data_IF_705642850667
#
_entry.id   IF_705642850667
#
_cell.length_a   1.000
_cell.length_b   1.000
_cell.length_c   1.000
_cell.angle_alpha   90.00
_cell.angle_beta   90.00
_cell.angle_gamma   90.00
#
_symmetry.space_group_name_H-M   'P 1'
#
loop_
_entity.id
_entity.type
_entity.pdbx_description
1 polymer ?
2 non-polymer ?
3 non-polymer ?
4 water ?
#
# COMPACT_ATOMS: atom_id res chain seq x y z
N UNK A 1 13.31 10.25 -6.06
CA UNK A 1 12.50 10.35 -7.32
C UNK A 1 11.75 11.69 -7.28
N UNK A 2 11.43 12.20 -8.44
CA UNK A 2 10.79 13.51 -8.56
C UNK A 2 9.60 13.34 -9.52
N UNK A 3 8.48 13.94 -9.12
CA UNK A 3 7.32 14.08 -10.00
C UNK A 3 6.92 15.52 -10.09
N UNK A 4 6.54 15.93 -11.30
CA UNK A 4 6.06 17.29 -11.51
C UNK A 4 4.81 17.29 -12.44
N UNK A 5 3.81 18.12 -12.11
CA UNK A 5 2.67 18.31 -13.01
C UNK A 5 2.23 19.73 -12.97
N UNK A 6 1.67 20.24 -14.08
CA UNK A 6 1.19 21.61 -14.10
C UNK A 6 -0.17 21.71 -13.41
N UNK A 7 -0.42 22.88 -12.88
CA UNK A 7 -1.72 23.21 -12.32
C UNK A 7 -2.87 22.74 -13.25
N UNK A 8 -3.87 22.09 -12.68
CA UNK A 8 -5.02 21.54 -13.38
C UNK A 8 -4.93 20.07 -13.73
N UNK A 9 -3.73 19.53 -13.73
CA UNK A 9 -3.50 18.10 -14.01
C UNK A 9 -3.22 17.41 -12.66
N UNK A 10 -3.08 16.08 -12.75
CA UNK A 10 -2.93 15.26 -11.59
C UNK A 10 -1.54 14.66 -11.62
N UNK A 11 -0.94 14.46 -10.45
CA UNK A 11 0.38 13.86 -10.39
C UNK A 11 0.25 12.46 -9.81
N UNK A 12 0.76 11.44 -10.51
CA UNK A 12 0.79 10.08 -10.08
C UNK A 12 2.19 9.73 -9.52
N UNK A 13 2.25 9.18 -8.29
CA UNK A 13 3.52 8.67 -7.69
C UNK A 13 3.27 7.21 -7.49
N UNK A 14 4.30 6.39 -7.71
CA UNK A 14 4.21 4.95 -7.56
C UNK A 14 5.56 4.40 -7.09
N UNK A 15 5.49 3.34 -6.30
CA UNK A 15 6.65 2.56 -5.89
C UNK A 15 6.47 1.08 -6.30
N UNK A 16 7.57 0.37 -6.48
CA UNK A 16 7.49 -1.02 -6.79
C UNK A 16 6.96 -1.85 -5.66
N UNK A 17 6.64 -3.10 -6.00
CA UNK A 17 5.86 -3.93 -5.08
C UNK A 17 6.67 -4.19 -3.84
N UNK A 18 6.00 -3.96 -2.72
CA UNK A 18 6.58 -4.10 -1.40
C UNK A 18 7.25 -2.87 -0.84
N UNK A 19 7.24 -1.75 -1.60
CA UNK A 19 7.74 -0.48 -1.16
C UNK A 19 6.62 0.56 -1.06
N UNK A 20 6.75 1.46 -0.11
CA UNK A 20 5.81 2.53 0.04
C UNK A 20 6.46 3.87 -0.12
N UNK A 21 5.61 4.85 -0.38
CA UNK A 21 6.03 6.22 -0.55
C UNK A 21 6.41 6.91 0.77
N UNK A 22 7.58 7.56 0.71
CA UNK A 22 8.10 8.38 1.74
C UNK A 22 8.43 9.73 1.15
N UNK A 23 7.62 10.73 1.50
CA UNK A 23 7.75 12.06 0.90
C UNK A 23 8.87 12.88 1.55
N UNK A 24 9.75 13.39 0.70
CA UNK A 24 10.90 14.25 1.19
C UNK A 24 10.63 15.76 1.07
N UNK A 25 10.05 16.16 -0.07
CA UNK A 25 9.73 17.53 -0.38
C UNK A 25 8.46 17.58 -1.18
N UNK A 26 7.64 18.60 -0.95
CA UNK A 26 6.52 18.87 -1.82
C UNK A 26 6.26 20.35 -1.93
N UNK A 27 5.93 20.82 -3.13
CA UNK A 27 5.41 22.16 -3.24
C UNK A 27 4.44 22.32 -4.37
N UNK A 28 3.33 23.00 -4.08
CA UNK A 28 2.46 23.56 -5.10
C UNK A 28 2.73 25.03 -5.16
N UNK A 29 3.10 25.51 -6.33
CA UNK A 29 3.59 26.91 -6.45
C UNK A 29 4.44 27.10 -7.67
N UNK A 30 5.47 27.96 -7.56
CA UNK A 30 6.41 28.13 -8.66
C UNK A 30 7.76 28.61 -8.12
N UNK A 31 8.80 27.88 -8.41
CA UNK A 31 10.16 28.25 -7.99
C UNK A 31 11.18 28.21 -9.11
N UNK A 32 10.68 28.02 -10.31
CA UNK A 32 11.52 27.98 -11.52
C UNK A 32 10.68 28.47 -12.69
N UNK A 33 11.27 29.26 -13.58
CA UNK A 33 10.62 29.62 -14.87
C UNK A 33 10.49 28.54 -15.90
N UNK A 34 11.30 27.51 -15.79
CA UNK A 34 11.48 26.53 -16.83
C UNK A 34 10.54 25.33 -16.70
N UNK A 35 9.81 25.25 -15.59
CA UNK A 35 8.85 24.17 -15.34
C UNK A 35 7.44 24.72 -15.65
N UNK A 36 6.69 24.07 -16.52
CA UNK A 36 5.34 24.56 -16.92
C UNK A 36 5.42 26.02 -17.34
N UNK A 37 6.35 26.35 -18.24
CA UNK A 37 6.59 27.72 -18.58
C UNK A 37 5.37 28.45 -19.14
N UNK A 38 5.21 29.69 -18.73
CA UNK A 38 4.22 30.60 -19.31
C UNK A 38 4.92 31.92 -19.46
N UNK A 39 4.16 32.96 -19.73
CA UNK A 39 4.78 34.25 -19.94
C UNK A 39 4.27 35.25 -18.88
N UNK A 40 5.15 36.12 -18.37
CA UNK A 40 6.54 36.22 -18.88
C UNK A 40 7.52 36.38 -17.75
N UNK A 41 7.45 37.55 -17.12
CA UNK A 41 8.45 37.97 -16.13
C UNK A 41 8.52 36.97 -14.96
N UNK A 42 9.69 36.84 -14.34
CA UNK A 42 9.79 36.03 -13.11
C UNK A 42 9.08 36.76 -11.96
N UNK A 43 8.27 36.05 -11.18
CA UNK A 43 7.73 36.59 -9.92
C UNK A 43 8.51 36.10 -8.71
N UNK A 44 8.24 36.65 -7.51
CA UNK A 44 8.94 36.07 -6.36
C UNK A 44 8.64 34.58 -6.22
N UNK A 45 9.54 33.81 -5.59
CA UNK A 45 9.27 32.42 -5.34
C UNK A 45 7.86 32.28 -4.67
N UNK A 46 7.15 31.23 -5.10
CA UNK A 46 5.80 30.95 -4.65
C UNK A 46 5.71 29.51 -4.09
N UNK A 47 5.22 29.40 -2.86
CA UNK A 47 5.07 28.07 -2.23
C UNK A 47 3.86 28.01 -1.41
N UNK A 48 3.00 27.02 -1.64
CA UNK A 48 1.89 26.83 -0.66
C UNK A 48 2.45 26.13 0.56
N UNK A 49 2.27 26.74 1.74
CA UNK A 49 2.78 26.12 2.96
C UNK A 49 2.05 24.85 3.28
N UNK A 50 0.80 24.73 2.80
CA UNK A 50 0.00 23.52 2.98
C UNK A 50 0.57 22.25 2.29
N UNK A 51 1.56 22.41 1.39
CA UNK A 51 1.81 21.38 0.34
C UNK A 51 2.30 20.06 0.97
N UNK A 52 3.32 20.15 1.80
CA UNK A 52 3.91 18.93 2.35
C UNK A 52 2.91 18.06 3.11
N UNK A 53 2.14 18.65 4.04
CA UNK A 53 1.20 17.92 4.84
C UNK A 53 0.13 17.23 3.98
N UNK A 54 -0.36 17.97 2.99
CA UNK A 54 -1.35 17.42 2.08
C UNK A 54 -0.77 16.26 1.29
N UNK A 55 0.44 16.37 0.77
CA UNK A 55 1.01 15.27 0.01
C UNK A 55 1.28 14.08 0.94
N UNK A 56 1.77 14.34 2.15
CA UNK A 56 1.86 13.29 3.17
C UNK A 56 0.54 12.59 3.41
N UNK A 57 -0.54 13.33 3.65
CA UNK A 57 -1.88 12.70 3.77
C UNK A 57 -2.32 11.86 2.58
N UNK A 58 -2.13 12.40 1.39
CA UNK A 58 -2.53 11.72 0.16
C UNK A 58 -1.64 10.57 -0.21
N UNK A 59 -0.34 10.56 0.18
CA UNK A 59 0.62 9.63 -0.43
C UNK A 59 1.48 8.81 0.53
N UNK A 60 1.83 9.34 1.70
CA UNK A 60 2.73 8.62 2.61
C UNK A 60 2.16 7.29 3.03
N UNK A 61 3.02 6.29 3.02
CA UNK A 61 2.60 4.95 3.37
C UNK A 61 1.80 4.18 2.34
N UNK A 62 1.63 4.70 1.11
CA UNK A 62 0.87 4.05 0.09
C UNK A 62 1.86 3.57 -0.96
N UNK A 63 1.48 2.60 -1.74
CA UNK A 63 2.29 2.19 -2.88
C UNK A 63 2.09 3.08 -4.10
N UNK A 64 0.99 3.82 -4.11
CA UNK A 64 0.53 4.58 -5.26
C UNK A 64 -0.28 5.78 -4.77
N UNK A 65 -0.23 6.93 -5.46
CA UNK A 65 -1.19 7.99 -5.16
C UNK A 65 -1.35 8.86 -6.37
N UNK A 66 -2.48 9.57 -6.41
CA UNK A 66 -2.76 10.48 -7.51
C UNK A 66 -3.26 11.75 -6.86
N UNK A 67 -2.68 12.93 -7.14
CA UNK A 67 -3.04 14.17 -6.46
C UNK A 67 -3.32 15.25 -7.52
N UNK A 68 -4.43 15.95 -7.35
CA UNK A 68 -4.80 17.06 -8.26
C UNK A 68 -4.06 18.30 -7.88
N UNK A 69 -3.36 18.90 -8.84
CA UNK A 69 -2.57 20.10 -8.55
C UNK A 69 -3.44 21.33 -8.79
N UNK A 70 -4.27 21.65 -7.79
CA UNK A 70 -5.28 22.68 -7.95
C UNK A 70 -5.36 23.52 -6.70
N UNK A 71 -5.84 24.74 -6.89
CA UNK A 71 -6.11 25.65 -5.77
C UNK A 71 -7.13 25.11 -4.75
N UNK A 72 -8.11 24.35 -5.22
CA UNK A 72 -9.06 23.75 -4.29
C UNK A 72 -8.36 22.84 -3.27
N UNK A 73 -7.39 22.07 -3.75
CA UNK A 73 -6.59 21.23 -2.83
C UNK A 73 -5.68 22.04 -1.89
N UNK A 74 -4.85 22.94 -2.45
CA UNK A 74 -3.75 23.56 -1.78
C UNK A 74 -3.97 24.96 -1.27
N UNK A 75 -5.10 25.58 -1.68
CA UNK A 75 -5.18 27.06 -1.71
C UNK A 75 -4.35 27.65 -2.87
N UNK A 76 -4.49 28.94 -3.06
CA UNK A 76 -3.68 29.65 -4.08
C UNK A 76 -2.58 30.46 -3.44
N UNK A 77 -1.34 29.99 -3.50
CA UNK A 77 -0.25 30.69 -2.84
C UNK A 77 0.28 31.89 -3.60
N UNK A 78 -0.18 32.11 -4.82
CA UNK A 78 0.24 33.27 -5.60
C UNK A 78 -0.73 33.51 -6.75
N UNK A 79 -1.77 34.33 -6.49
CA UNK A 79 -2.79 34.67 -7.50
C UNK A 79 -2.19 35.21 -8.78
N UNK A 80 -2.67 34.77 -9.91
CA UNK A 80 -2.22 35.24 -11.21
C UNK A 80 -0.96 34.56 -11.71
N UNK A 81 -0.42 33.60 -10.93
CA UNK A 81 0.74 32.81 -11.33
C UNK A 81 0.36 31.38 -11.71
N UNK A 82 0.73 30.96 -12.91
CA UNK A 82 0.52 29.59 -13.34
C UNK A 82 1.44 28.72 -12.43
N UNK A 83 0.81 27.74 -11.76
CA UNK A 83 1.53 26.94 -10.81
C UNK A 83 1.81 25.54 -11.30
N UNK A 84 2.62 24.80 -10.50
CA UNK A 84 2.88 23.43 -10.74
C UNK A 84 3.11 22.77 -9.36
N UNK A 85 3.01 21.44 -9.34
CA UNK A 85 3.21 20.66 -8.12
C UNK A 85 4.46 19.86 -8.34
N UNK A 86 5.37 19.89 -7.39
CA UNK A 86 6.66 19.09 -7.49
C UNK A 86 6.79 18.35 -6.19
N UNK A 87 7.05 17.06 -6.27
CA UNK A 87 7.23 16.18 -5.13
C UNK A 87 8.54 15.45 -5.32
N UNK A 88 9.31 15.40 -4.25
CA UNK A 88 10.48 14.56 -4.18
C UNK A 88 10.16 13.50 -3.12
N UNK A 89 10.28 12.26 -3.50
CA UNK A 89 9.91 11.08 -2.69
C UNK A 89 10.88 9.92 -2.87
N UNK A 90 10.86 9.02 -1.88
CA UNK A 90 11.67 7.80 -1.85
C UNK A 90 10.66 6.67 -1.65
N UNK A 91 11.02 5.49 -2.16
CA UNK A 91 10.23 4.27 -2.03
C UNK A 91 11.01 3.39 -1.11
N UNK A 92 10.39 3.05 0.00
CA UNK A 92 11.10 2.31 1.07
C UNK A 92 10.26 1.18 1.58
N UNK A 93 10.89 0.20 2.19
CA UNK A 93 10.16 -0.78 2.94
C UNK A 93 9.71 -0.07 4.27
N UNK A 94 8.49 -0.36 4.66
CA UNK A 94 7.86 0.20 5.85
C UNK A 94 8.65 -0.22 7.07
N UNK A 95 9.30 0.72 7.77
CA UNK A 95 9.96 0.32 9.03
C UNK A 95 9.06 -0.11 10.22
N UNK A 96 7.76 0.03 10.09
CA UNK A 96 6.90 -0.49 11.12
C UNK A 96 6.75 -2.04 11.00
N UNK A 97 7.22 -2.65 9.93
CA UNK A 97 7.07 -4.06 9.73
C UNK A 97 8.28 -4.81 10.31
N UNK A 98 8.04 -6.04 10.74
CA UNK A 98 9.06 -6.95 11.24
C UNK A 98 9.74 -7.64 10.08
N UNK A 99 11.08 -7.67 10.12
CA UNK A 99 11.90 -8.19 9.02
C UNK A 99 12.33 -9.64 9.25
N UNK A 100 11.87 -10.55 8.39
CA UNK A 100 12.22 -12.00 8.49
C UNK A 100 12.89 -12.48 7.26
N UNK A 101 13.70 -13.51 7.39
CA UNK A 101 14.41 -14.08 6.29
C UNK A 101 14.78 -15.51 6.59
N UNK A 102 14.48 -16.43 5.65
CA UNK A 102 14.96 -17.81 5.76
C UNK A 102 15.38 -18.30 4.44
N UNK A 103 16.34 -19.24 4.46
CA UNK A 103 16.86 -19.80 3.23
C UNK A 103 15.89 -20.80 2.62
N UNK A 104 16.07 -21.05 1.34
CA UNK A 104 15.24 -22.01 0.59
C UNK A 104 15.19 -23.35 1.37
N UNK A 105 13.98 -23.92 1.49
CA UNK A 105 13.81 -25.15 2.20
C UNK A 105 13.25 -24.97 3.57
N UNK A 106 13.41 -23.78 4.16
CA UNK A 106 12.82 -23.45 5.45
C UNK A 106 11.47 -22.77 5.22
N UNK A 107 10.74 -22.54 6.31
CA UNK A 107 9.48 -21.82 6.35
C UNK A 107 9.62 -20.66 7.26
N UNK A 108 8.90 -19.57 6.94
CA UNK A 108 8.75 -18.51 7.86
C UNK A 108 7.41 -18.63 8.55
N UNK A 109 7.42 -18.68 9.87
CA UNK A 109 6.19 -18.78 10.72
C UNK A 109 5.87 -17.41 11.33
N UNK A 110 4.74 -16.86 10.94
CA UNK A 110 4.33 -15.59 11.45
C UNK A 110 3.13 -15.79 12.31
N UNK A 111 3.06 -15.01 13.39
CA UNK A 111 1.97 -15.18 14.33
C UNK A 111 1.57 -13.84 14.83
N UNK A 112 0.26 -13.59 14.96
CA UNK A 112 -0.26 -12.37 15.51
C UNK A 112 -1.14 -12.78 16.64
N UNK A 113 -0.57 -12.81 17.85
CA UNK A 113 -1.27 -13.43 18.98
C UNK A 113 -2.26 -12.50 19.70
N UNK A 114 -2.18 -11.19 19.51
CA UNK A 114 -3.02 -10.25 20.24
C UNK A 114 -4.38 -10.04 19.56
N UNK A 115 -5.41 -9.92 20.41
CA UNK A 115 -6.76 -9.73 19.94
C UNK A 115 -6.96 -8.44 19.18
N UNK A 116 -6.36 -7.36 19.63
CA UNK A 116 -6.60 -6.06 19.01
C UNK A 116 -5.84 -5.95 17.66
N UNK A 117 -4.78 -6.73 17.49
CA UNK A 117 -4.00 -6.75 16.24
C UNK A 117 -3.81 -8.13 15.74
N UNK A 118 -4.89 -8.74 15.28
CA UNK A 118 -4.89 -10.16 15.10
C UNK A 118 -4.53 -10.63 13.66
N UNK A 119 -4.34 -9.67 12.73
CA UNK A 119 -4.26 -9.99 11.32
C UNK A 119 -2.89 -9.71 10.74
N UNK A 120 -2.36 -10.71 10.07
CA UNK A 120 -1.10 -10.55 9.36
C UNK A 120 -1.27 -9.70 8.11
N UNK A 121 -0.43 -8.67 8.00
CA UNK A 121 -0.29 -7.97 6.73
C UNK A 121 1.13 -8.16 6.25
N UNK A 122 1.26 -8.61 5.03
CA UNK A 122 2.60 -8.77 4.44
C UNK A 122 2.92 -7.43 3.73
N UNK A 123 3.96 -6.81 4.23
CA UNK A 123 4.45 -5.51 3.71
C UNK A 123 5.30 -5.66 2.48
N UNK A 124 6.23 -6.64 2.53
CA UNK A 124 7.24 -6.85 1.48
C UNK A 124 7.52 -8.31 1.37
N UNK A 125 7.79 -8.80 0.17
CA UNK A 125 8.21 -10.16 -0.01
C UNK A 125 9.08 -10.30 -1.21
N UNK A 126 10.10 -11.14 -1.09
CA UNK A 126 11.01 -11.47 -2.19
C UNK A 126 11.44 -12.92 -1.99
N UNK A 127 11.03 -13.81 -2.92
CA UNK A 127 11.61 -15.15 -3.03
C UNK A 127 12.56 -15.12 -4.23
N UNK A 128 13.82 -15.39 -3.94
CA UNK A 128 14.85 -15.34 -4.97
C UNK A 128 16.21 -15.09 -4.33
N UNK A 129 16.97 -14.17 -4.93
CA UNK A 129 18.25 -13.77 -4.33
C UNK A 129 18.59 -12.36 -4.80
N UNK A 130 18.79 -11.46 -3.85
CA UNK A 130 19.19 -10.07 -4.16
C UNK A 130 20.57 -9.71 -3.71
N UNK A 131 21.24 -10.64 -3.03
CA UNK A 131 22.61 -10.41 -2.50
C UNK A 131 23.35 -11.78 -2.36
N UNK A 132 24.66 -11.71 -2.22
CA UNK A 132 25.53 -12.85 -2.00
C UNK A 132 25.82 -12.99 -0.49
N UNK A 133 27.12 -13.05 -0.08
CA UNK A 133 27.43 -13.19 1.33
C UNK A 133 26.98 -11.94 2.02
N UNK A 134 26.50 -12.01 3.27
CA UNK A 134 26.53 -13.20 4.10
C UNK A 134 25.10 -13.85 4.19
N UNK A 135 24.33 -13.79 3.11
CA UNK A 135 22.92 -14.34 3.14
C UNK A 135 22.86 -15.71 2.56
N UNK A 136 22.48 -16.71 3.37
CA UNK A 136 22.20 -18.05 2.82
C UNK A 136 23.25 -18.61 1.85
N UNK A 137 24.49 -18.70 2.35
CA UNK A 137 25.58 -19.09 1.42
C UNK A 137 25.42 -20.43 0.81
N UNK A 138 25.88 -20.53 -0.43
CA UNK A 138 25.86 -21.76 -1.19
C UNK A 138 26.83 -21.67 -2.33
N UNK A 139 27.35 -22.82 -2.73
CA UNK A 139 28.14 -22.91 -3.95
C UNK A 139 27.33 -22.72 -5.20
N UNK A 140 26.00 -22.90 -5.14
CA UNK A 140 25.14 -22.95 -6.31
C UNK A 140 24.40 -21.62 -6.44
N UNK A 141 25.13 -20.60 -6.89
CA UNK A 141 24.59 -19.22 -7.02
C UNK A 141 25.20 -18.59 -8.25
N UNK A 142 24.38 -18.10 -9.13
CA UNK A 142 24.90 -17.46 -10.32
C UNK A 142 24.26 -16.13 -10.58
N UNK A 143 23.47 -15.62 -9.62
CA UNK A 143 22.80 -14.36 -9.80
C UNK A 143 22.43 -13.76 -8.44
N UNK A 144 22.41 -12.45 -8.39
CA UNK A 144 21.90 -11.69 -7.27
C UNK A 144 20.90 -10.69 -7.75
N UNK A 145 20.26 -10.99 -8.90
CA UNK A 145 19.15 -10.18 -9.44
C UNK A 145 18.00 -11.10 -9.80
N UNK A 146 17.58 -11.83 -8.78
CA UNK A 146 16.58 -12.90 -8.94
C UNK A 146 15.41 -12.64 -7.98
N UNK A 147 14.18 -12.60 -8.52
CA UNK A 147 13.01 -12.50 -7.66
C UNK A 147 11.78 -13.02 -8.39
N UNK A 148 11.00 -13.85 -7.69
CA UNK A 148 9.70 -14.22 -8.23
C UNK A 148 8.85 -12.95 -8.35
N UNK A 149 8.35 -12.65 -9.54
CA UNK A 149 7.56 -11.43 -9.73
C UNK A 149 6.22 -11.51 -8.94
N UNK A 150 5.79 -12.75 -8.70
CA UNK A 150 4.69 -13.20 -7.84
C UNK A 150 4.93 -13.14 -6.32
N UNK A 151 6.09 -12.70 -5.84
CA UNK A 151 6.44 -12.95 -4.43
C UNK A 151 5.41 -12.35 -3.47
N UNK A 152 5.05 -11.09 -3.66
CA UNK A 152 4.20 -10.40 -2.73
C UNK A 152 2.75 -10.90 -2.90
N UNK A 153 2.31 -11.05 -4.14
CA UNK A 153 0.92 -11.51 -4.38
C UNK A 153 0.73 -12.91 -3.79
N UNK A 154 1.72 -13.78 -3.98
CA UNK A 154 1.61 -15.14 -3.45
C UNK A 154 1.68 -15.11 -1.94
N UNK A 155 2.61 -14.36 -1.40
CA UNK A 155 2.70 -14.27 0.06
C UNK A 155 1.39 -13.80 0.71
N UNK A 156 0.78 -12.81 0.09
CA UNK A 156 -0.47 -12.24 0.57
C UNK A 156 -1.63 -13.26 0.39
N UNK A 157 -1.67 -13.95 -0.75
CA UNK A 157 -2.70 -14.96 -0.91
C UNK A 157 -2.60 -16.09 0.13
N UNK A 158 -1.39 -16.44 0.54
CA UNK A 158 -1.19 -17.43 1.56
C UNK A 158 -1.53 -16.91 2.96
N UNK A 159 -1.10 -15.70 3.29
CA UNK A 159 -1.07 -15.24 4.67
C UNK A 159 -1.97 -14.07 5.09
N UNK A 160 -2.30 -13.21 4.12
CA UNK A 160 -2.96 -11.91 4.43
C UNK A 160 -4.23 -12.14 5.20
N UNK A 161 -4.31 -11.47 6.36
CA UNK A 161 -5.52 -11.50 7.17
C UNK A 161 -5.58 -12.61 8.18
N UNK A 162 -4.61 -13.54 8.12
CA UNK A 162 -4.64 -14.72 9.02
C UNK A 162 -4.01 -14.33 10.33
N UNK A 163 -4.31 -15.07 11.39
CA UNK A 163 -3.61 -14.91 12.65
C UNK A 163 -2.36 -15.75 12.74
N UNK A 164 -2.23 -16.78 11.89
CA UNK A 164 -1.02 -17.57 11.84
C UNK A 164 -0.81 -17.93 10.42
N UNK A 165 0.45 -17.93 9.97
CA UNK A 165 0.73 -18.37 8.66
C UNK A 165 2.15 -18.90 8.64
N UNK A 166 2.31 -20.03 8.01
CA UNK A 166 3.62 -20.60 7.82
C UNK A 166 3.79 -20.76 6.32
N UNK A 167 4.81 -20.10 5.79
CA UNK A 167 4.99 -20.04 4.34
C UNK A 167 6.37 -20.58 3.97
N UNK A 168 6.42 -21.52 3.03
CA UNK A 168 7.65 -22.16 2.69
C UNK A 168 8.45 -21.30 1.70
N UNK A 169 9.74 -21.21 1.95
CA UNK A 169 10.68 -20.67 0.98
C UNK A 169 10.91 -21.75 -0.07
N UNK A 170 9.98 -21.92 -0.99
CA UNK A 170 10.03 -23.06 -1.89
C UNK A 170 9.50 -22.77 -3.26
N UNK A 171 10.04 -23.47 -4.23
CA UNK A 171 9.61 -23.32 -5.63
C UNK A 171 8.17 -23.76 -5.83
N UNK A 172 7.74 -24.67 -4.95
CA UNK A 172 6.35 -25.21 -5.03
C UNK A 172 5.34 -24.15 -4.65
N UNK A 173 5.77 -23.18 -3.83
CA UNK A 173 4.94 -22.00 -3.50
C UNK A 173 5.02 -20.86 -4.53
N UNK A 174 6.24 -20.45 -4.87
CA UNK A 174 6.46 -19.20 -5.60
C UNK A 174 6.78 -19.39 -7.06
N UNK A 175 6.99 -20.64 -7.49
CA UNK A 175 7.74 -20.95 -8.70
C UNK A 175 9.23 -20.76 -8.54
N UNK A 176 9.99 -21.19 -9.53
CA UNK A 176 11.45 -21.01 -9.47
C UNK A 176 11.89 -19.83 -10.37
N UNK A 177 12.21 -18.70 -9.75
CA UNK A 177 12.59 -17.53 -10.51
C UNK A 177 14.06 -17.55 -11.01
N UNK A 178 14.89 -18.48 -10.57
CA UNK A 178 16.32 -18.56 -11.07
C UNK A 178 16.83 -19.95 -10.89
N UNK A 179 16.49 -20.76 -11.87
CA UNK A 179 16.89 -22.18 -11.83
C UNK A 179 18.39 -22.29 -11.68
N UNK A 180 18.84 -23.05 -10.70
CA UNK A 180 20.26 -23.25 -10.52
C UNK A 180 20.90 -22.45 -9.43
N UNK A 181 20.12 -21.53 -8.82
CA UNK A 181 20.62 -20.69 -7.81
C UNK A 181 19.85 -20.94 -6.50
N UNK A 182 20.60 -21.17 -5.43
CA UNK A 182 20.07 -21.39 -4.08
C UNK A 182 19.46 -20.05 -3.59
N UNK A 183 18.19 -20.10 -3.16
CA UNK A 183 17.38 -18.90 -2.98
C UNK A 183 17.09 -18.71 -1.52
N UNK A 184 16.44 -17.59 -1.19
CA UNK A 184 15.91 -17.31 0.15
C UNK A 184 14.59 -16.57 0.04
N UNK A 185 13.86 -16.53 1.16
CA UNK A 185 12.65 -15.78 1.26
C UNK A 185 12.80 -14.67 2.27
N UNK A 186 12.56 -13.42 1.87
CA UNK A 186 12.70 -12.28 2.73
C UNK A 186 11.28 -11.69 2.81
N UNK A 187 10.72 -11.61 4.01
CA UNK A 187 9.37 -11.13 4.21
C UNK A 187 9.40 -10.17 5.33
N UNK A 188 8.74 -9.05 5.11
CA UNK A 188 8.51 -8.08 6.18
C UNK A 188 7.00 -8.14 6.48
N UNK A 189 6.59 -8.20 7.77
CA UNK A 189 5.16 -8.33 8.05
C UNK A 189 4.82 -7.48 9.24
N UNK A 190 3.55 -7.17 9.36
CA UNK A 190 3.04 -6.42 10.53
C UNK A 190 1.74 -7.10 10.99
N UNK A 191 1.53 -7.13 12.30
CA UNK A 191 0.23 -7.53 12.88
C UNK A 191 -0.69 -6.30 12.93
N UNK A 192 -1.72 -6.33 12.10
CA UNK A 192 -2.62 -5.23 11.88
C UNK A 192 -3.93 -5.34 12.69
N UNK A 193 -4.57 -4.19 12.95
CA UNK A 193 -5.97 -4.14 13.28
C UNK A 193 -6.84 -4.58 12.08
N UNK A 194 -7.97 -5.19 12.39
CA UNK A 194 -8.93 -5.57 11.37
C UNK A 194 -10.31 -4.97 11.65
N UNK A 195 -10.93 -4.44 10.60
CA UNK A 195 -12.35 -4.11 10.62
C UNK A 195 -13.03 -4.91 9.52
N UNK A 196 -14.27 -5.27 9.76
CA UNK A 196 -15.08 -5.94 8.75
C UNK A 196 -16.53 -5.57 8.96
N UNK A 197 -17.20 -5.17 7.87
CA UNK A 197 -18.68 -5.08 7.88
C UNK A 197 -19.26 -5.72 6.66
N UNK A 198 -20.42 -6.36 6.85
CA UNK A 198 -21.14 -6.95 5.78
C UNK A 198 -21.77 -5.87 4.87
N UNK A 199 -21.96 -6.24 3.62
CA UNK A 199 -22.52 -5.34 2.68
C UNK A 199 -23.87 -4.84 3.17
N UNK A 200 -24.16 -3.58 2.90
CA UNK A 200 -25.36 -2.96 3.44
C UNK A 200 -25.15 -2.30 4.77
N UNK A 201 -23.98 -2.46 5.40
CA UNK A 201 -23.68 -1.80 6.67
C UNK A 201 -22.46 -0.90 6.50
N UNK A 202 -22.18 -0.12 7.55
CA UNK A 202 -20.98 0.69 7.63
C UNK A 202 -19.88 -0.01 8.42
N UNK A 203 -18.63 0.42 8.16
CA UNK A 203 -17.41 0.00 8.88
C UNK A 203 -16.72 1.23 9.40
N UNK A 204 -16.51 1.25 10.72
CA UNK A 204 -15.73 2.30 11.37
C UNK A 204 -14.37 1.81 11.82
N UNK A 205 -13.35 2.57 11.44
CA UNK A 205 -11.98 2.37 11.86
C UNK A 205 -11.68 3.50 12.85
N UNK A 206 -10.81 3.21 13.82
CA UNK A 206 -10.54 4.11 14.96
C UNK A 206 -9.14 3.86 15.53
N UNK A 207 -8.42 4.95 15.77
CA UNK A 207 -7.16 4.95 16.53
C UNK A 207 -7.38 5.83 17.76
N UNK A 208 -6.89 5.38 18.92
CA UNK A 208 -6.95 6.16 20.16
C UNK A 208 -5.87 7.27 20.23
N UNK A 209 -5.90 8.05 21.32
CA UNK A 209 -4.72 8.77 21.83
C UNK A 209 -4.09 9.74 20.84
N UNK A 210 -4.91 10.44 20.08
CA UNK A 210 -4.33 11.24 19.00
C UNK A 210 -3.34 10.44 18.17
N UNK A 211 -3.75 9.24 17.77
CA UNK A 211 -3.01 8.49 16.75
C UNK A 211 -3.84 8.49 15.50
N UNK A 212 -3.19 8.15 14.41
CA UNK A 212 -3.73 8.32 13.08
C UNK A 212 -3.68 7.00 12.24
N UNK A 213 -4.71 6.79 11.40
CA UNK A 213 -4.86 5.57 10.58
C UNK A 213 -3.93 5.50 9.38
N UNK A 214 -3.39 4.30 9.14
CA UNK A 214 -2.75 4.01 7.87
C UNK A 214 -3.34 2.67 7.39
N UNK A 215 -4.09 2.71 6.31
CA UNK A 215 -4.77 1.49 5.87
C UNK A 215 -3.76 0.70 5.08
N UNK A 216 -3.64 -0.57 5.40
CA UNK A 216 -2.69 -1.43 4.76
C UNK A 216 -3.21 -2.36 3.69
N UNK A 217 -4.44 -2.85 3.86
CA UNK A 217 -5.03 -3.77 2.88
C UNK A 217 -6.52 -3.58 2.98
N UNK A 218 -7.21 -3.70 1.88
CA UNK A 218 -8.68 -3.61 1.94
C UNK A 218 -9.32 -4.28 0.76
N UNK A 219 -10.46 -4.97 0.99
CA UNK A 219 -11.24 -5.39 -0.16
C UNK A 219 -12.70 -5.31 0.16
N UNK A 220 -13.45 -4.85 -0.82
CA UNK A 220 -14.92 -5.07 -0.81
C UNK A 220 -15.21 -6.21 -1.77
N UNK A 221 -15.76 -7.29 -1.26
CA UNK A 221 -16.02 -8.44 -2.08
C UNK A 221 -16.21 -9.61 -1.15
N UNK A 222 -15.52 -10.68 -1.48
CA UNK A 222 -15.60 -11.91 -0.67
C UNK A 222 -14.45 -12.84 -1.01
N UNK A 223 -13.75 -13.30 0.01
CA UNK A 223 -12.71 -14.34 -0.16
C UNK A 223 -12.90 -15.58 0.71
N UNK A 224 -14.01 -15.64 1.43
CA UNK A 224 -14.28 -16.70 2.36
C UNK A 224 -15.66 -17.19 2.14
N UNK A 225 -15.94 -18.34 2.76
CA UNK A 225 -17.23 -18.90 2.68
C UNK A 225 -18.22 -18.22 3.58
N UNK A 226 -19.44 -18.77 3.61
CA UNK A 226 -20.56 -18.12 4.31
C UNK A 226 -20.49 -18.06 5.82
N UNK A 227 -19.47 -18.66 6.43
CA UNK A 227 -19.17 -18.36 7.81
C UNK A 227 -18.75 -16.90 8.07
N UNK A 228 -18.30 -16.20 7.00
CA UNK A 228 -18.08 -14.77 7.07
C UNK A 228 -19.26 -14.06 6.35
N UNK A 229 -20.02 -13.26 7.10
CA UNK A 229 -21.14 -12.50 6.54
C UNK A 229 -22.12 -13.39 5.82
N UNK A 230 -22.74 -14.27 6.58
CA UNK A 230 -23.63 -15.24 5.96
C UNK A 230 -24.57 -14.65 4.92
N UNK A 231 -24.53 -15.26 3.73
CA UNK A 231 -25.17 -14.79 2.52
C UNK A 231 -24.64 -15.68 1.40
N UNK A 232 -25.09 -15.44 0.18
CA UNK A 232 -24.62 -16.23 -0.94
C UNK A 232 -23.08 -16.04 -1.12
N UNK A 233 -22.35 -17.16 -1.25
CA UNK A 233 -20.90 -17.14 -1.29
C UNK A 233 -20.37 -17.76 -2.58
N UNK A 234 -21.04 -17.54 -3.70
CA UNK A 234 -20.70 -18.22 -4.92
C UNK A 234 -19.33 -17.75 -5.49
N UNK A 235 -18.99 -16.48 -5.34
CA UNK A 235 -17.69 -16.03 -5.78
C UNK A 235 -16.83 -15.71 -4.57
N UNK A 236 -15.83 -16.52 -4.31
CA UNK A 236 -14.86 -16.30 -3.23
C UNK A 236 -13.51 -15.85 -3.74
N UNK A 237 -13.47 -15.36 -4.99
CA UNK A 237 -12.34 -14.65 -5.60
C UNK A 237 -12.80 -13.30 -6.00
N UNK A 238 -13.50 -12.61 -5.08
CA UNK A 238 -14.17 -11.39 -5.41
C UNK A 238 -13.58 -10.17 -4.71
N UNK A 239 -13.04 -9.23 -5.50
CA UNK A 239 -12.45 -8.03 -4.90
C UNK A 239 -12.68 -6.81 -5.81
N UNK A 240 -13.26 -5.73 -5.28
CA UNK A 240 -13.48 -4.54 -6.08
C UNK A 240 -12.13 -3.93 -6.33
N UNK A 241 -11.90 -3.56 -7.58
CA UNK A 241 -10.64 -2.94 -7.95
C UNK A 241 -10.55 -1.60 -7.23
N UNK A 242 -9.39 -1.16 -6.85
CA UNK A 242 -9.46 0.17 -6.17
C UNK A 242 -10.15 0.20 -4.75
N UNK A 243 -10.52 -0.94 -4.16
CA UNK A 243 -10.92 -0.94 -2.74
C UNK A 243 -9.89 -0.21 -1.88
N UNK A 244 -8.62 -0.60 -2.02
CA UNK A 244 -7.58 -0.04 -1.12
C UNK A 244 -7.48 1.49 -1.29
N UNK A 245 -7.40 1.92 -2.53
CA UNK A 245 -7.33 3.36 -2.80
C UNK A 245 -8.51 4.13 -2.20
N UNK A 246 -9.70 3.62 -2.36
CA UNK A 246 -10.87 4.28 -1.80
C UNK A 246 -10.81 4.38 -0.25
N UNK A 247 -10.42 3.30 0.42
CA UNK A 247 -10.41 3.27 1.87
C UNK A 247 -9.21 4.10 2.32
N UNK A 248 -8.05 4.02 1.65
CA UNK A 248 -6.91 4.91 2.02
C UNK A 248 -7.30 6.39 1.88
N UNK A 249 -7.92 6.72 0.74
CA UNK A 249 -8.38 8.06 0.49
C UNK A 249 -9.41 8.57 1.50
N UNK A 250 -10.28 7.70 2.04
CA UNK A 250 -11.25 8.03 3.09
C UNK A 250 -10.65 8.09 4.50
N UNK A 251 -9.57 7.35 4.72
CA UNK A 251 -9.16 7.11 6.08
C UNK A 251 -7.73 7.49 6.49
N UNK A 252 -6.77 7.52 5.56
CA UNK A 252 -5.36 7.69 5.91
C UNK A 252 -5.16 9.08 6.48
N UNK A 253 -4.52 9.14 7.62
CA UNK A 253 -4.18 10.43 8.20
C UNK A 253 -5.25 10.97 9.13
N UNK A 254 -6.33 10.23 9.34
CA UNK A 254 -7.41 10.57 10.27
C UNK A 254 -7.34 9.69 11.51
N UNK A 255 -8.09 10.08 12.56
CA UNK A 255 -8.24 9.28 13.79
C UNK A 255 -9.47 8.37 13.81
N UNK A 256 -10.43 8.66 12.94
CA UNK A 256 -11.63 7.86 12.82
C UNK A 256 -12.06 8.03 11.38
N UNK A 257 -12.63 6.97 10.79
CA UNK A 257 -13.35 7.07 9.51
C UNK A 257 -14.50 6.09 9.50
N UNK A 258 -15.48 6.35 8.63
CA UNK A 258 -16.53 5.39 8.36
C UNK A 258 -16.64 5.24 6.85
N UNK A 259 -16.78 4.00 6.43
CA UNK A 259 -16.95 3.69 5.01
C UNK A 259 -18.11 2.75 4.87
N UNK A 260 -19.00 3.02 3.90
CA UNK A 260 -20.11 2.11 3.70
C UNK A 260 -19.69 0.96 2.81
N UNK A 261 -19.96 -0.26 3.27
CA UNK A 261 -19.74 -1.46 2.48
C UNK A 261 -20.87 -1.58 1.52
N UNK A 262 -20.78 -0.98 0.36
CA UNK A 262 -21.87 -1.14 -0.59
C UNK A 262 -21.43 -0.84 -2.01
N UNK A 263 -22.27 -1.27 -2.94
CA UNK A 263 -21.97 -1.17 -4.37
C UNK A 263 -21.91 0.28 -4.86
N UNK A 264 -22.56 1.22 -4.15
CA UNK A 264 -22.51 2.60 -4.61
C UNK A 264 -21.13 3.20 -4.27
N UNK A 265 -20.37 2.64 -3.32
CA UNK A 265 -18.99 3.12 -3.03
C UNK A 265 -17.93 2.44 -3.93
N UNK A 266 -18.05 1.15 -4.13
CA UNK A 266 -16.99 0.33 -4.72
C UNK A 266 -17.33 -0.28 -6.08
N UNK A 267 -18.55 -0.10 -6.55
CA UNK A 267 -19.11 -0.91 -7.64
C UNK A 267 -19.46 -2.31 -7.14
N UNK A 268 -20.08 -3.12 -8.00
CA UNK A 268 -20.34 -4.54 -7.67
C UNK A 268 -19.36 -5.44 -8.37
N UNK A 269 -18.35 -5.98 -7.66
CA UNK A 269 -17.38 -6.84 -8.33
C UNK A 269 -17.86 -8.28 -8.54
N UNK A 270 -19.03 -8.68 -8.02
CA UNK A 270 -19.49 -10.05 -8.19
C UNK A 270 -20.99 -10.12 -7.89
N UNK A 271 -21.76 -9.91 -8.94
CA UNK A 271 -23.23 -9.88 -8.84
C UNK A 271 -23.75 -11.20 -8.32
N UNK A 272 -24.62 -11.12 -7.33
CA UNK A 272 -25.26 -12.29 -6.75
C UNK A 272 -24.48 -12.94 -5.61
N UNK A 273 -23.22 -12.52 -5.37
CA UNK A 273 -22.50 -12.88 -4.12
C UNK A 273 -22.73 -11.80 -3.08
N UNK A 274 -23.02 -12.21 -1.85
CA UNK A 274 -23.18 -11.26 -0.74
C UNK A 274 -21.80 -10.83 -0.28
N UNK A 275 -21.51 -9.53 -0.24
CA UNK A 275 -20.18 -9.06 -0.08
C UNK A 275 -19.91 -8.47 1.31
N UNK A 276 -18.66 -8.10 1.58
CA UNK A 276 -18.34 -7.46 2.83
C UNK A 276 -17.07 -6.62 2.53
N UNK A 277 -16.85 -5.68 3.41
CA UNK A 277 -15.65 -4.89 3.46
C UNK A 277 -14.73 -5.28 4.60
N UNK A 278 -13.52 -5.70 4.23
CA UNK A 278 -12.54 -6.14 5.19
C UNK A 278 -11.29 -5.32 5.03
N UNK A 279 -10.85 -4.72 6.13
CA UNK A 279 -9.76 -3.77 6.11
C UNK A 279 -8.76 -4.12 7.18
N UNK A 280 -7.48 -4.08 6.83
CA UNK A 280 -6.39 -4.16 7.77
C UNK A 280 -5.74 -2.84 7.86
N UNK A 281 -5.46 -2.40 9.10
CA UNK A 281 -4.80 -1.10 9.22
C UNK A 281 -3.95 -1.01 10.44
N UNK A 282 -3.18 0.09 10.54
CA UNK A 282 -2.34 0.30 11.71
C UNK A 282 -2.67 1.66 12.24
N UNK A 283 -2.35 1.85 13.52
CA UNK A 283 -2.47 3.18 14.15
C UNK A 283 -1.06 3.69 14.54
N UNK A 284 -0.66 4.86 14.10
CA UNK A 284 0.65 5.43 14.49
C UNK A 284 0.46 6.88 14.94
#
# INVERSE_FOLDING_TARGET
AVGRTCEGKSLDLECPEGYIISVNYANYGRNSPGICPHKSSNAPPCSASSSLRIINEHCDGRSSCSVHATNDVFGDPCRGVYKYLEVDYSCRRDPDCQRELDCEGNSINMLCPYAETPAIHICYAMYGRQTSEPVCPSKSISTTNCAASSSLSTARSVCEGRSECSIAASNDVFGDPCIGTYKYLEIDYICARRGRSCEGSSLTLSCSSGQTISVLDAFYGRTAGPEICKGNAQDQNCRAESSLNIVQSACNGRSSCSVNANNNVFGDPCVGTYKYLEVLYKCA
#
